data_IF_362612194085
#
_entry.id   IF_362612194085
#
_cell.length_a   1.000
_cell.length_b   1.000
_cell.length_c   1.000
_cell.angle_alpha   90.00
_cell.angle_beta   90.00
_cell.angle_gamma   90.00
#
_symmetry.space_group_name_H-M   'P 1'
#
loop_
_entity.id
_entity.type
_entity.pdbx_description
1 polymer ?
#
# COMPACT_ATOMS: atom_id res chain seq x y z
N UNK A 1 -0.78 0.84 -6.50
CA UNK A 1 -0.89 -0.26 -7.12
C UNK A 1 -1.67 -1.11 -6.34
N UNK A 2 -2.79 -1.91 -6.50
CA UNK A 2 -3.46 -2.97 -6.09
C UNK A 2 -3.11 -4.25 -6.62
N UNK A 3 -2.40 -5.49 -6.52
CA UNK A 3 -1.73 -6.52 -6.93
C UNK A 3 -1.39 -6.24 -8.75
N UNK A 4 -0.05 -5.28 -8.41
CA UNK A 4 0.43 -4.93 -9.80
C UNK A 4 -0.33 -3.91 -10.93
N UNK A 5 -1.49 -3.89 -10.61
CA UNK A 5 -2.17 -2.81 -11.07
C UNK A 5 -2.46 -1.71 -10.32
N UNK A 6 -2.06 -0.43 -11.42
CA UNK A 6 -2.00 1.03 -10.89
C UNK A 6 -3.43 1.49 -10.70
N UNK A 7 -4.09 1.66 -9.47
CA UNK A 7 -5.07 2.42 -9.72
C UNK A 7 -5.42 3.74 -9.61
N UNK A 8 -4.54 4.76 -8.92
CA UNK A 8 -3.87 6.16 -8.72
C UNK A 8 -2.83 6.32 -8.63
N UNK A 9 -2.27 7.64 -9.64
CA UNK A 9 -1.20 8.31 -9.70
C UNK A 9 -1.81 10.02 -9.07
N UNK A 10 -0.68 10.34 -7.83
CA UNK A 10 -0.73 11.29 -7.58
C UNK A 10 0.36 12.20 -7.96
N UNK A 11 -0.06 13.48 -8.75
CA UNK A 11 0.54 14.55 -9.02
C UNK A 11 2.25 15.42 -8.06
N UNK A 12 1.10 15.54 -7.57
CA UNK A 12 2.01 16.68 -5.99
C UNK A 12 0.93 16.40 -4.85
N UNK A 13 2.15 15.88 -3.94
CA UNK A 13 1.77 16.39 -2.20
C UNK A 13 1.46 17.55 -2.25
N UNK A 14 0.56 17.75 -1.03
CA UNK A 14 -0.18 18.39 -0.27
C UNK A 14 1.03 19.38 0.35
N UNK A 15 0.95 20.86 0.88
CA UNK A 15 1.91 21.40 1.09
C UNK A 15 2.97 20.94 2.53
N UNK A 16 1.89 20.70 3.56
CA UNK A 16 2.85 19.33 4.44
C UNK A 16 3.09 17.73 3.68
N UNK A 17 3.38 17.55 2.82
CA UNK A 17 4.02 16.68 2.27
C UNK A 17 3.02 15.46 1.84
N UNK A 18 1.87 15.42 2.39
CA UNK A 18 0.80 14.57 2.68
C UNK A 18 0.30 14.12 1.24
N UNK A 19 -0.53 13.02 1.19
CA UNK A 19 -1.65 12.79 -0.02
C UNK A 19 -2.43 11.63 0.13
N UNK A 20 -3.48 11.85 -0.25
CA UNK A 20 -4.74 11.23 -0.27
C UNK A 20 -5.09 10.47 -1.56
N UNK A 21 -5.75 9.31 -1.72
CA UNK A 21 -6.26 9.20 -3.01
C UNK A 21 -7.48 8.03 -2.41
N UNK A 22 -8.77 8.23 -3.17
CA UNK A 22 -9.53 6.76 -2.82
C UNK A 22 -10.18 6.73 -4.65
N UNK A 23 -10.60 5.65 -4.21
CA UNK A 23 -11.05 4.32 -5.56
C UNK A 23 -11.82 3.59 -5.19
N UNK A 24 -12.75 2.88 -5.83
CA UNK A 24 -13.28 1.73 -5.79
C UNK A 24 -12.86 0.36 -6.81
N UNK A 25 -12.31 -0.14 -6.20
CA UNK A 25 -11.21 -1.48 -6.53
C UNK A 25 -11.92 -2.82 -6.54
N UNK A 26 -12.61 -3.52 -7.41
CA UNK A 26 -13.02 -5.16 -6.80
C UNK A 26 -11.68 -5.84 -7.15
N UNK A 27 -11.97 -6.26 -6.00
CA UNK A 27 -10.94 -7.24 -5.14
C UNK A 27 -11.53 -8.59 -5.13
N UNK A 28 -11.28 -9.90 -6.22
CA UNK A 28 -11.36 -10.97 -6.18
C UNK A 28 -10.88 -12.51 -5.53
N UNK A 29 -10.01 -11.52 -4.82
CA UNK A 29 -8.70 -12.46 -4.30
C UNK A 29 -9.23 -12.66 -2.77
N UNK A 30 -8.58 -13.28 -1.91
CA UNK A 30 -8.75 -12.97 -0.47
C UNK A 30 -7.83 -12.64 0.34
N UNK A 31 -6.19 -12.53 -0.59
CA UNK A 31 -5.22 -11.64 0.01
C UNK A 31 -4.74 -11.07 -0.81
N UNK A 32 -4.43 -9.29 -0.74
CA UNK A 32 -4.01 -8.10 -2.19
C UNK A 32 -2.67 -7.93 -1.47
N UNK A 33 -2.18 -7.33 -2.46
CA UNK A 33 -0.71 -6.74 -2.46
C UNK A 33 -1.08 -5.55 -2.84
N UNK A 34 -0.77 -4.49 -1.85
CA UNK A 34 -0.40 -3.17 -1.73
C UNK A 34 0.81 -2.52 -2.32
N UNK A 35 0.89 -1.85 -3.30
CA UNK A 35 2.54 -0.85 -3.77
C UNK A 35 2.39 0.17 -3.48
N UNK A 36 2.90 1.17 -2.81
CA UNK A 36 3.11 2.65 -3.21
C UNK A 36 4.59 3.22 -3.84
N UNK A 37 4.80 3.98 -4.31
CA UNK A 37 6.46 4.10 -4.81
C UNK A 37 5.65 5.94 -5.20
N UNK A 38 7.40 5.82 -4.29
CA UNK A 38 7.43 7.64 -4.81
C UNK A 38 8.27 7.79 -5.41
N UNK A 39 8.37 9.16 -6.81
CA UNK A 39 9.21 9.21 -7.72
C UNK A 39 10.09 10.84 -7.31
N UNK A 40 11.42 10.85 -7.94
CA UNK A 40 12.01 12.00 -7.47
C UNK A 40 11.69 12.99 -8.65
N UNK A 41 10.81 13.87 -8.33
CA UNK A 41 10.03 14.74 -9.76
C UNK A 41 11.50 15.55 -10.48
N UNK A 42 12.50 15.65 -10.04
CA UNK A 42 13.91 16.21 -10.57
C UNK A 42 14.02 15.07 -11.82
N UNK A 43 14.57 14.00 -11.17
CA UNK A 43 15.65 13.16 -12.36
C UNK A 43 14.30 11.64 -12.87
N UNK A 44 12.67 11.55 -11.98
CA UNK A 44 11.81 10.75 -12.50
C UNK A 44 12.56 9.16 -12.12
N UNK A 45 13.16 9.21 -11.29
CA UNK A 45 14.16 8.04 -10.38
C UNK A 45 13.45 7.69 -9.30
N UNK A 46 12.82 6.44 -9.14
CA UNK A 46 12.47 6.12 -7.71
C UNK A 46 12.99 5.89 -6.25
N UNK A 47 12.09 6.65 -5.44
CA UNK A 47 12.87 7.60 -4.25
C UNK A 47 12.40 7.01 -3.16
N UNK A 48 11.41 5.92 -2.98
CA UNK A 48 11.04 5.44 -2.03
C UNK A 48 9.65 4.40 -2.54
N UNK A 49 9.67 3.40 -1.37
CA UNK A 49 8.56 2.41 -2.38
C UNK A 49 8.50 1.77 -0.36
N UNK A 50 7.03 1.44 -0.08
CA UNK A 50 6.30 0.56 0.63
C UNK A 50 5.34 -0.07 0.03
N UNK A 51 5.33 -1.42 0.62
CA UNK A 51 4.40 -2.83 0.43
C UNK A 51 3.99 -3.28 1.47
N UNK A 52 2.69 -3.99 1.52
CA UNK A 52 2.19 -4.10 2.57
C UNK A 52 1.03 -4.89 1.70
N UNK A 53 1.08 -6.21 2.49
CA UNK A 53 -0.09 -7.22 2.31
C UNK A 53 -1.93 -6.90 2.99
N UNK A 54 -3.00 -7.21 2.35
CA UNK A 54 -4.08 -7.61 2.88
C UNK A 54 -4.68 -8.32 2.95
N UNK A 55 -5.04 -9.27 4.17
CA UNK A 55 -6.10 -9.90 3.92
C UNK A 55 -7.95 -9.64 4.02
N UNK A 56 -8.42 -10.41 2.91
CA UNK A 56 -9.89 -10.00 3.34
C UNK A 56 -10.70 -11.30 3.94
N UNK A 57 -9.75 -12.09 4.29
CA UNK A 57 -10.03 -13.16 5.36
C UNK A 57 -10.07 -12.83 6.53
N UNK A 58 -11.39 -13.15 7.71
CA UNK A 58 -11.20 -13.00 9.17
C UNK A 58 -10.23 -13.90 9.62
N UNK A 59 -9.44 -13.05 10.03
CA UNK A 59 -8.16 -13.37 11.29
C UNK A 59 -8.36 -14.84 11.62
N UNK A 60 -7.60 -15.51 11.36
CA UNK A 60 -7.71 -16.88 12.15
C UNK A 60 -7.73 -16.73 14.12
N UNK A 61 -7.47 -17.92 14.66
CA UNK A 61 -7.75 -17.18 16.14
C UNK A 61 -5.72 -17.37 16.49
N UNK A 62 -5.38 -17.99 15.35
CA UNK A 62 -3.95 -18.29 15.62
C UNK A 62 -2.90 -16.46 15.14
N UNK A 63 -3.60 -16.27 14.42
CA UNK A 63 -3.29 -14.93 14.07
C UNK A 63 -3.21 -13.86 14.47
N UNK A 64 -4.64 -14.22 15.51
CA UNK A 64 -4.83 -12.66 16.77
C UNK A 64 -4.23 -13.55 17.95
N UNK A 65 -3.24 -14.55 18.21
CA UNK A 65 -2.19 -15.06 19.50
C UNK A 65 -0.71 -14.83 18.67
N UNK A 66 -0.56 -14.28 17.84
CA UNK A 66 1.10 -13.89 17.58
C UNK A 66 1.82 -13.02 18.22
N UNK A 67 2.12 -12.82 18.84
CA UNK A 67 3.02 -11.62 19.53
C UNK A 67 3.09 -10.52 18.12
N UNK A 68 2.98 -8.91 18.64
CA UNK A 68 3.13 -8.12 17.41
C UNK A 68 4.24 -8.06 16.79
N UNK A 69 4.48 -8.42 15.04
CA UNK A 69 5.92 -8.50 15.32
C UNK A 69 7.20 -7.46 15.60
N UNK A 70 8.28 -7.90 16.36
CA UNK A 70 8.88 -7.25 16.93
C UNK A 70 9.35 -5.91 15.56
N UNK A 71 9.80 -4.94 16.18
CA UNK A 71 10.36 -3.60 15.64
C UNK A 71 11.82 -4.55 15.27
N UNK A 72 12.15 -4.43 14.39
CA UNK A 72 13.54 -4.54 14.01
C UNK A 72 14.24 -2.91 13.66
#
# INVERSE_FOLDING_TARGET
>A
YVDEKRFAKVPAADEDGSWSVEDKIALDEKVHSVRVEQFNETTNVLAGRAMFSMSLAPPSPEDLAAPPAGRR
#
